data_IF_209524402051
#
_entry.id   IF_209524402051
#
_cell.length_a   1.000
_cell.length_b   1.000
_cell.length_c   1.000
_cell.angle_alpha   90.00
_cell.angle_beta   90.00
_cell.angle_gamma   90.00
#
_symmetry.space_group_name_H-M   'P 1'
#
loop_
_entity.id
_entity.type
_entity.pdbx_description
1 polymer ?
#
# COMPACT_ATOMS: atom_id res chain seq x y z
N UNK A 1 -1.17 -1.92 -4.70
CA UNK A 1 0.13 -3.03 -4.15
C UNK A 1 -1.03 -3.94 -2.88
N UNK A 2 -0.78 -4.80 -2.54
CA UNK A 2 -0.66 -5.83 -2.10
C UNK A 2 0.30 -6.50 -1.31
N UNK A 3 0.13 -7.00 0.09
CA UNK A 3 0.76 -7.42 1.26
C UNK A 3 -0.05 -7.99 2.38
N UNK A 4 0.54 -9.63 2.11
CA UNK A 4 0.62 -10.81 3.77
C UNK A 4 1.36 -10.96 3.87
N UNK A 5 0.76 -10.33 5.51
CA UNK A 5 2.44 -10.11 6.27
C UNK A 5 1.49 -9.91 7.86
N UNK A 6 1.23 -11.11 7.78
CA UNK A 6 -0.14 -10.95 8.84
C UNK A 6 0.05 -10.64 10.39
N UNK A 7 1.36 -10.50 10.53
CA UNK A 7 2.04 -10.51 12.44
C UNK A 7 3.25 -10.13 12.35
N UNK A 8 3.38 -9.36 11.56
CA UNK A 8 5.14 -8.02 11.24
C UNK A 8 5.09 -6.81 11.25
N UNK A 9 5.81 -6.04 11.45
CA UNK A 9 5.91 -4.64 10.86
C UNK A 9 7.11 -5.03 9.64
N UNK A 10 7.54 -5.40 9.94
CA UNK A 10 8.46 -5.66 8.68
C UNK A 10 7.42 -6.75 7.24
N UNK A 11 6.77 -5.67 7.10
CA UNK A 11 6.02 -6.25 5.85
C UNK A 11 6.64 -6.15 4.58
N UNK A 12 7.52 -5.27 4.63
CA UNK A 12 7.75 -5.42 2.92
C UNK A 12 8.89 -6.49 2.83
N UNK A 13 9.01 -7.42 3.76
CA UNK A 13 10.25 -8.48 3.62
C UNK A 13 9.57 -9.90 4.04
N UNK A 14 8.12 -9.69 4.00
CA UNK A 14 7.12 -11.33 3.90
C UNK A 14 7.31 -12.00 2.55
N UNK A 15 8.39 -12.43 2.49
CA UNK A 15 8.31 -13.02 1.05
C UNK A 15 7.55 -14.39 1.20
N UNK A 16 7.02 -15.05 -0.23
CA UNK A 16 6.61 -14.11 -0.89
C UNK A 16 5.68 -13.72 -1.26
N UNK A 17 4.70 -13.01 -0.83
CA UNK A 17 3.75 -12.76 -1.39
C UNK A 17 3.18 -11.31 -1.23
N UNK A 18 4.43 -10.33 -1.28
CA UNK A 18 4.32 -9.09 -1.70
C UNK A 18 3.78 -9.04 -3.11
N UNK A 19 2.95 -8.15 -3.35
CA UNK A 19 2.84 -7.90 -4.77
C UNK A 19 2.31 -6.19 -4.72
N UNK A 20 3.77 -5.62 -5.79
CA UNK A 20 3.50 -4.03 -6.18
C UNK A 20 3.03 -4.35 -7.65
N UNK A 21 2.00 -2.78 -7.59
CA UNK A 21 1.60 -2.76 -8.94
C UNK A 21 1.94 -1.06 -9.33
N UNK A 22 2.29 -0.37 -9.42
CA UNK A 22 2.82 0.83 -10.11
C UNK A 22 2.02 1.45 -11.23
N UNK A 23 1.67 2.50 -11.46
CA UNK A 23 1.09 3.01 -12.08
C UNK A 23 1.55 4.62 -12.47
N UNK A 24 2.35 4.77 -12.87
CA UNK A 24 3.63 5.89 -13.49
C UNK A 24 2.69 7.07 -14.18
N UNK A 25 2.13 6.38 -15.21
CA UNK A 25 1.86 7.26 -16.43
C UNK A 25 -0.02 7.72 -16.46
N UNK A 26 -0.13 8.39 -14.98
CA UNK A 26 -1.85 8.51 -14.91
C UNK A 26 -1.73 10.22 -14.25
N UNK A 27 -2.80 10.55 -14.76
CA UNK A 27 -2.92 12.52 -14.59
C UNK A 27 -4.02 12.18 -13.49
N UNK A 28 -3.19 13.00 -12.70
CA UNK A 28 -4.37 12.98 -10.89
C UNK A 28 -4.59 14.45 -10.90
N UNK A 29 -5.52 14.70 -10.47
CA UNK A 29 -6.10 16.28 -10.20
C UNK A 29 -6.23 15.82 -8.47
N UNK A 30 -5.13 16.75 -7.76
CA UNK A 30 -5.49 16.66 -5.81
C UNK A 30 -5.77 18.06 -5.91
N UNK A 31 -6.66 18.65 -5.12
CA UNK A 31 -6.73 19.99 -4.56
C UNK A 31 -7.15 20.92 -5.43
N UNK A 32 -7.78 20.43 -6.70
CA UNK A 32 -7.26 21.59 -7.83
C UNK A 32 -6.37 21.49 -8.69
N UNK A 33 -5.30 21.03 -8.32
CA UNK A 33 -3.98 21.11 -8.92
C UNK A 33 -3.21 19.98 -9.76
N UNK A 34 -2.29 19.75 -10.48
CA UNK A 34 -1.79 18.73 -11.25
C UNK A 34 -0.51 18.68 -10.67
N UNK A 35 0.08 19.08 -9.99
CA UNK A 35 1.21 18.55 -9.35
C UNK A 35 1.56 17.23 -9.07
N UNK A 36 2.94 16.31 -8.37
CA UNK A 36 3.28 15.35 -8.95
C UNK A 36 2.68 14.76 -7.27
N UNK A 37 1.79 13.91 -7.33
CA UNK A 37 0.78 13.47 -6.38
C UNK A 37 0.73 11.58 -6.28
N UNK A 38 0.37 11.16 -5.43
CA UNK A 38 0.63 10.07 -5.19
C UNK A 38 -0.97 9.32 -4.58
N UNK A 39 -1.25 8.07 -5.27
CA UNK A 39 -2.64 7.51 -4.88
C UNK A 39 -2.37 6.17 -4.82
N UNK A 40 -2.48 5.47 -3.40
CA UNK A 40 -2.54 4.05 -3.38
C UNK A 40 -3.71 3.23 -2.49
N UNK A 41 -3.57 2.01 -2.81
CA UNK A 41 -4.37 0.97 -2.23
C UNK A 41 -3.03 -0.02 -1.35
N UNK A 42 -3.46 0.02 0.00
CA UNK A 42 -2.76 -1.31 0.33
C UNK A 42 -3.72 -2.27 1.24
N UNK A 43 -3.46 -3.76 0.01
CA UNK A 43 -4.06 -4.82 0.82
C UNK A 43 -3.72 -5.50 1.51
N UNK A 44 -4.14 -5.51 2.92
CA UNK A 44 -2.78 -6.71 4.06
C UNK A 44 -4.16 -7.80 4.35
N UNK A 45 -3.86 -8.74 4.70
CA UNK A 45 -3.83 -9.60 5.38
C UNK A 45 -3.59 -9.83 6.96
N UNK A 46 -4.14 -9.16 8.05
CA UNK A 46 -3.55 -8.56 8.84
C UNK A 46 -2.80 -7.44 9.09
N UNK A 47 -2.75 -6.94 10.39
CA UNK A 47 -1.08 -5.83 10.34
C UNK A 47 -1.82 -4.79 10.40
N UNK A 48 -3.17 -4.28 9.84
CA UNK A 48 -3.65 -2.93 9.23
C UNK A 48 -3.93 -2.83 10.77
N UNK A 49 -3.53 -1.27 11.23
CA UNK A 49 -3.60 -0.72 12.70
C UNK A 49 -3.13 0.98 11.98
N UNK A 50 -3.52 1.42 13.27
CA UNK A 50 -3.33 3.04 13.23
C UNK A 50 -1.90 3.35 12.84
N UNK A 51 -0.80 2.72 13.79
CA UNK A 51 0.57 2.87 14.27
C UNK A 51 0.83 2.14 12.73
N UNK A 52 0.58 1.00 12.54
CA UNK A 52 1.37 0.18 11.43
C UNK A 52 1.43 1.31 9.83
N UNK A 53 -0.09 1.64 9.55
CA UNK A 53 -0.45 2.20 8.79
C UNK A 53 0.19 3.89 8.70
N UNK A 54 0.50 4.42 9.95
CA UNK A 54 1.09 5.71 9.87
C UNK A 54 2.36 5.61 9.11
N UNK A 55 3.57 4.49 9.97
CA UNK A 55 4.57 4.11 9.86
C UNK A 55 4.72 3.66 8.28
N UNK A 56 3.80 3.35 7.44
CA UNK A 56 4.16 2.44 6.07
C UNK A 56 3.93 4.02 5.08
N UNK A 57 2.98 4.97 5.76
CA UNK A 57 2.53 6.18 4.86
C UNK A 57 3.99 6.95 4.84
N UNK A 58 4.49 7.05 6.18
CA UNK A 58 5.89 7.57 6.51
C UNK A 58 6.90 6.96 5.68
N UNK A 59 7.06 6.10 5.24
CA UNK A 59 8.63 5.71 4.56
C UNK A 59 8.05 5.30 3.03
N UNK A 60 6.80 5.63 2.35
CA UNK A 60 6.37 5.71 1.30
C UNK A 60 6.36 7.42 0.79
N UNK A 61 6.62 7.88 1.68
CA UNK A 61 6.79 9.49 1.82
C UNK A 61 8.13 9.77 1.35
N UNK A 62 9.01 8.99 2.61
CA UNK A 62 10.06 9.62 1.96
C UNK A 62 11.14 8.82 0.96
N UNK A 63 10.51 7.67 0.33
CA UNK A 63 10.68 7.21 -0.93
C UNK A 63 10.26 8.27 -2.02
N UNK A 64 9.33 9.01 -2.29
CA UNK A 64 9.00 9.73 -2.99
C UNK A 64 9.58 11.31 -2.86
N UNK A 65 9.64 11.17 -1.83
CA UNK A 65 10.37 12.50 -1.63
C UNK A 65 11.54 13.34 -3.12
N UNK A 66 12.39 12.24 -3.26
CA UNK A 66 13.19 12.50 -4.62
C UNK A 66 12.27 13.14 -5.66
N UNK A 67 11.45 12.28 -5.95
CA UNK A 67 10.63 12.19 -6.85
C UNK A 67 9.81 13.61 -7.35
N UNK A 68 9.87 14.41 -6.36
CA UNK A 68 9.40 15.89 -6.47
C UNK A 68 7.96 15.66 -5.66
N UNK A 69 7.54 14.58 -4.71
CA UNK A 69 6.03 14.46 -4.51
C UNK A 69 5.91 14.72 -3.25
N UNK A 70 5.28 16.00 -3.00
CA UNK A 70 4.82 16.59 -1.70
C UNK A 70 4.44 15.81 -0.79
N UNK A 71 4.60 15.58 0.62
CA UNK A 71 3.89 14.89 1.67
C UNK A 71 2.51 14.86 1.84
N UNK A 72 2.08 15.85 1.42
CA UNK A 72 0.34 16.37 1.72
C UNK A 72 -0.22 16.09 0.24
N UNK A 73 0.63 15.61 -0.50
CA UNK A 73 0.01 15.13 -1.45
C UNK A 73 0.03 13.68 -1.98
N UNK A 74 0.16 12.86 -0.88
CA UNK A 74 0.17 11.41 -1.40
C UNK A 74 -1.19 10.54 -0.14
N UNK A 75 -1.81 9.73 -0.56
CA UNK A 75 -2.71 9.05 0.05
C UNK A 75 -2.83 7.95 -0.43
N UNK A 76 -2.50 7.00 0.91
CA UNK A 76 -3.18 5.39 0.76
C UNK A 76 -4.22 5.04 1.38
N UNK A 77 -5.00 4.43 0.97
CA UNK A 77 -6.16 3.51 1.74
C UNK A 77 -5.65 2.15 2.16
N UNK A 78 -5.92 1.72 3.31
CA UNK A 78 -5.45 0.84 3.80
C UNK A 78 -6.94 -0.13 4.04
N UNK A 79 -6.67 -1.44 3.59
CA UNK A 79 -7.62 -2.16 3.72
C UNK A 79 -7.32 -4.12 4.75
N UNK A 80 -7.39 -3.92 5.42
CA UNK A 80 -7.98 -5.52 5.87
C UNK A 80 -8.40 -6.52 5.08
N UNK A 81 -7.70 -7.16 4.69
CA UNK A 81 -8.37 -8.51 3.82
C UNK A 81 -8.62 -9.50 4.65
N UNK A 82 -9.86 -10.17 4.86
CA UNK A 82 -9.67 -11.54 5.24
C UNK A 82 -9.32 -12.38 4.05
N UNK A 83 -8.97 -13.93 5.15
CA UNK A 83 -8.13 -14.68 4.08
C UNK A 83 -8.77 -15.04 2.81
N UNK A 84 -10.12 -15.67 3.03
CA UNK A 84 -11.08 -16.17 2.34
C UNK A 84 -11.44 -15.25 1.32
N UNK A 85 -11.01 -13.64 1.34
CA UNK A 85 -11.49 -12.83 0.17
C UNK A 85 -10.10 -12.71 -0.49
N UNK A 86 -8.95 -13.65 -0.33
CA UNK A 86 -7.81 -13.30 -1.35
C UNK A 86 -7.72 -14.57 -1.89
N UNK A 87 -7.72 -14.92 -3.33
CA UNK A 87 -7.54 -15.86 -3.75
C UNK A 87 -5.94 -16.30 -4.16
N UNK A 88 -5.74 -17.35 -4.22
CA UNK A 88 -4.08 -18.06 -4.82
C UNK A 88 -4.31 -18.80 -5.23
N UNK A 89 -3.48 -19.98 -6.36
CA UNK A 89 -3.36 -20.88 -6.24
C UNK A 89 -4.30 -22.31 -6.31
N UNK A 90 -5.30 -21.25 -6.93
CA UNK A 90 -7.07 -22.32 -7.54
C UNK A 90 -7.66 -21.87 -6.13
N UNK A 91 -7.09 -21.33 -4.87
CA UNK A 91 -7.84 -21.64 -3.73
C UNK A 91 -8.25 -20.02 -3.37
N UNK A 92 -8.52 -20.25 -1.61
CA UNK A 92 -8.58 -18.82 -1.20
C UNK A 92 -7.47 -18.78 0.39
N UNK A 93 -6.92 -18.40 0.45
CA UNK A 93 -5.88 -18.30 1.27
C UNK A 93 -6.34 -18.98 2.96
N UNK A 94 -7.48 -18.81 3.39
CA UNK A 94 -7.86 -19.52 3.99
C UNK A 94 -8.29 -21.28 3.98
N UNK A 95 -7.79 -21.46 2.96
CA UNK A 95 -7.82 -23.13 2.35
C UNK A 95 -8.23 -23.52 1.15
#
# INVERSE_FOLDING_TARGET
MYIDCSHDMALLSCNPFPAVSINDNASVIFGGTDDPTALGCLYSIGAIAQESNGAIQAAVTDLLEPFGVAENRIYINFFDMPRANVGWSRRTLAG
#
